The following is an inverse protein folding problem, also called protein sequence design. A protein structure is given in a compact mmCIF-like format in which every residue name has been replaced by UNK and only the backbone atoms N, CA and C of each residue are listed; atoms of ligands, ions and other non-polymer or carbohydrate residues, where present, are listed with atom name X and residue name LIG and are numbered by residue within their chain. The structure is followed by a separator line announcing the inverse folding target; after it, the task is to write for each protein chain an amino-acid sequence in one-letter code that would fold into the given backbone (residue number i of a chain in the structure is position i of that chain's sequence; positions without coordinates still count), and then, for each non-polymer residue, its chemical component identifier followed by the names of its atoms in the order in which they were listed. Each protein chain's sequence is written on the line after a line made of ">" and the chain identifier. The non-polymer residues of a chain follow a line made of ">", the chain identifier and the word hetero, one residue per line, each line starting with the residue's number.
data_IF_192624954779
#
_entry.id   IF_192624954779
#
_cell.length_a   1.000
_cell.length_b   1.000
_cell.length_c   1.000
_cell.angle_alpha   90.00
_cell.angle_beta   90.00
_cell.angle_gamma   90.00
#
_symmetry.space_group_name_H-M   'P 1'
#
loop_
_entity.id
_entity.type
_entity.pdbx_description
1 polymer ?
#
# COMPACT_ATOMS: atom_id res chain seq x y z
N UNK A 1 33.12 7.02 -1.21
CA UNK A 1 33.62 5.94 -0.59
C UNK A 1 32.75 5.45 1.05
N UNK A 2 32.94 6.83 1.37
CA UNK A 2 32.57 6.91 3.00
C UNK A 2 31.05 7.15 3.12
N UNK A 3 30.26 7.68 1.94
CA UNK A 3 28.85 7.18 2.33
C UNK A 3 28.19 6.23 1.99
N UNK A 4 28.70 5.74 0.88
CA UNK A 4 28.28 4.09 0.83
C UNK A 4 28.33 3.16 1.58
N UNK A 5 29.73 3.60 2.75
CA UNK A 5 29.88 2.63 4.36
C UNK A 5 28.73 2.74 5.06
N UNK A 6 28.39 4.31 5.49
CA UNK A 6 27.77 4.75 6.48
C UNK A 6 26.02 3.97 5.96
N UNK A 7 25.90 4.26 4.61
CA UNK A 7 24.70 4.17 4.41
C UNK A 7 24.84 2.42 4.87
N UNK A 8 25.40 1.65 4.57
CA UNK A 8 25.15 -0.01 4.58
C UNK A 8 25.12 0.19 6.11
N UNK A 9 25.74 0.41 6.73
CA UNK A 9 25.92 0.32 8.75
C UNK A 9 24.76 1.05 8.44
N UNK A 10 23.97 2.16 8.34
CA UNK A 10 22.86 2.53 8.89
C UNK A 10 21.75 1.30 8.75
N UNK A 11 21.63 1.07 7.51
CA UNK A 11 20.70 -0.28 6.85
C UNK A 11 21.47 -1.53 7.42
N UNK A 12 21.98 -2.01 7.76
CA UNK A 12 22.58 -3.30 8.46
C UNK A 12 21.82 -2.79 10.34
N UNK A 13 21.89 -1.89 10.63
CA UNK A 13 21.60 -1.38 11.79
C UNK A 13 19.92 -1.57 11.83
N UNK A 14 18.95 -1.00 10.78
CA UNK A 14 17.72 -0.80 10.72
C UNK A 14 16.94 -2.18 10.28
N UNK A 15 17.76 -3.02 9.75
CA UNK A 15 17.69 -4.45 9.79
C UNK A 15 17.33 -5.36 10.81
N UNK A 16 18.56 -5.10 11.76
CA UNK A 16 18.56 -5.55 12.91
C UNK A 16 17.24 -5.48 13.86
N UNK A 17 17.18 -4.00 13.90
CA UNK A 17 15.79 -3.24 14.52
C UNK A 17 14.64 -3.94 14.39
N UNK A 18 13.85 -4.05 13.03
CA UNK A 18 13.13 -4.46 12.30
C UNK A 18 13.05 -6.27 12.78
N UNK A 19 13.67 -7.04 12.64
CA UNK A 19 13.85 -8.14 13.36
C UNK A 19 13.28 -8.53 14.31
N UNK A 20 14.08 -7.65 15.44
CA UNK A 20 13.51 -7.61 16.90
C UNK A 20 12.19 -7.70 16.68
N UNK A 21 11.63 -6.48 16.26
CA UNK A 21 10.24 -5.66 16.64
C UNK A 21 9.24 -6.65 16.12
N UNK A 22 9.62 -7.56 14.78
CA UNK A 22 8.54 -8.45 14.30
C UNK A 22 8.75 -10.03 15.32
N UNK A 23 10.02 -10.33 15.80
CA UNK A 23 10.19 -10.85 16.94
C UNK A 23 9.45 -11.03 18.01
N UNK A 24 8.92 -9.27 18.41
CA UNK A 24 8.16 -9.25 19.49
C UNK A 24 6.34 -9.21 19.16
N UNK A 25 6.55 -9.44 18.16
CA UNK A 25 4.71 -9.95 17.77
C UNK A 25 4.66 -11.19 17.57
N UNK A 26 4.15 -12.37 18.88
CA UNK A 26 4.15 -13.16 18.66
C UNK A 26 3.03 -13.97 18.10
N UNK A 27 2.33 -13.09 16.41
CA UNK A 27 1.29 -13.51 16.15
C UNK A 27 1.51 -13.73 14.59
N UNK A 28 2.59 -12.92 14.02
CA UNK A 28 3.27 -12.42 12.91
C UNK A 28 4.21 -13.61 12.50
N UNK A 29 3.94 -14.50 11.73
CA UNK A 29 5.21 -16.32 11.53
C UNK A 29 5.98 -15.04 10.59
N UNK A 30 7.16 -15.34 10.63
CA UNK A 30 8.75 -14.43 9.99
C UNK A 30 8.34 -14.79 8.23
N UNK A 31 7.74 -16.01 7.83
CA UNK A 31 6.86 -16.25 6.58
C UNK A 31 5.87 -15.46 6.53
N UNK A 32 4.88 -14.80 7.04
CA UNK A 32 3.88 -13.99 6.96
C UNK A 32 4.53 -12.45 6.79
N UNK A 33 5.94 -12.39 6.91
CA UNK A 33 6.24 -11.45 6.90
C UNK A 33 7.19 -10.79 5.85
N UNK A 34 7.86 -11.83 5.32
CA UNK A 34 8.33 -12.31 3.96
C UNK A 34 7.51 -11.80 2.67
N UNK A 35 6.04 -12.82 3.14
CA UNK A 35 5.05 -12.74 2.05
C UNK A 35 4.21 -11.29 1.90
N UNK A 36 4.12 -10.69 3.00
CA UNK A 36 4.00 -9.29 2.94
C UNK A 36 4.55 -8.47 2.43
N UNK A 37 6.24 -8.25 2.79
CA UNK A 37 6.69 -7.73 2.08
C UNK A 37 7.14 -7.77 0.77
N UNK A 38 6.94 -9.00 0.34
CA UNK A 38 6.84 -9.73 -1.07
C UNK A 38 5.83 -8.96 -2.09
N UNK A 39 4.69 -9.10 -1.16
CA UNK A 39 3.34 -8.48 -2.06
C UNK A 39 2.99 -7.28 -2.17
N UNK A 40 3.81 -6.59 -1.27
CA UNK A 40 3.68 -4.86 -1.09
C UNK A 40 4.81 -4.33 -2.42
N UNK A 41 5.92 -5.12 -2.78
CA UNK A 41 7.49 -5.04 -3.51
C UNK A 41 6.47 -5.50 -4.79
N UNK A 42 6.28 -6.07 -5.00
CA UNK A 42 5.93 -7.43 -6.19
C UNK A 42 4.28 -5.93 -6.77
N UNK A 43 3.24 -5.57 -6.50
CA UNK A 43 2.30 -4.49 -6.50
C UNK A 43 3.20 -3.46 -7.66
N UNK A 44 3.92 -2.12 -7.31
CA UNK A 44 4.78 -1.38 -7.96
C UNK A 44 5.64 -2.15 -9.28
N UNK A 45 6.01 -3.50 -9.10
CA UNK A 45 7.28 -3.75 -10.14
C UNK A 45 6.42 -4.40 -11.13
N UNK A 46 5.29 -4.64 -11.06
CA UNK A 46 4.71 -5.58 -11.51
C UNK A 46 3.72 -4.88 -13.13
N UNK A 47 3.52 -3.32 -12.41
CA UNK A 47 3.09 -2.24 -13.44
C UNK A 47 3.82 -2.00 -14.16
N UNK A 48 5.19 -1.59 -14.17
CA UNK A 48 6.39 -1.28 -15.24
C UNK A 48 6.70 -2.25 -16.24
N UNK A 49 6.56 -3.57 -14.95
CA UNK A 49 6.91 -5.18 -16.06
C UNK A 49 6.37 -5.29 -17.40
N UNK A 50 5.07 -4.95 -16.81
CA UNK A 50 3.66 -5.00 -17.87
C UNK A 50 3.89 -4.32 -19.27
N UNK A 51 4.21 -2.74 -18.37
CA UNK A 51 3.92 -2.00 -19.63
C UNK A 51 5.68 -1.82 -20.69
N UNK A 52 6.72 -2.22 -19.80
CA UNK A 52 8.19 -2.58 -20.49
C UNK A 52 7.72 -3.61 -21.36
N UNK A 53 6.87 -4.45 -21.78
CA UNK A 53 6.46 -5.27 -22.62
C UNK A 53 6.18 -4.71 -23.99
N UNK A 54 5.09 -3.42 -24.24
CA UNK A 54 4.61 -2.74 -24.87
C UNK A 54 6.11 -1.31 -25.14
N UNK A 55 6.55 -0.92 -24.26
CA UNK A 55 6.75 0.23 -24.51
C UNK A 55 8.81 0.07 -23.90
N UNK A 56 9.28 -0.11 -25.28
CA UNK A 56 10.97 0.05 -25.54
C UNK A 56 12.09 0.03 -24.73
N UNK A 57 11.35 1.38 -23.95
CA UNK A 57 12.17 2.08 -23.08
C UNK A 57 11.30 2.51 -22.01
N UNK A 58 11.21 1.62 -20.81
CA UNK A 58 10.34 1.76 -19.48
C UNK A 58 11.47 3.18 -18.52
N UNK A 59 10.93 3.88 -18.22
CA UNK A 59 11.41 4.91 -17.96
C UNK A 59 11.81 4.68 -16.00
N UNK A 60 12.49 4.56 -15.58
CA UNK A 60 12.90 4.44 -14.24
C UNK A 60 11.83 4.88 -12.97
N UNK A 61 11.06 6.18 -13.48
CA UNK A 61 9.92 6.57 -13.73
C UNK A 61 8.78 6.09 -13.03
N UNK A 62 8.32 4.88 -14.02
CA UNK A 62 7.25 4.59 -13.81
C UNK A 62 7.00 3.68 -12.90
N UNK A 63 7.79 3.33 -11.97
CA UNK A 63 7.18 2.71 -10.70
C UNK A 63 6.77 3.95 -9.72
N UNK A 64 7.36 4.82 -9.69
CA UNK A 64 7.36 5.97 -8.94
C UNK A 64 5.84 6.87 -9.60
N UNK A 65 5.97 6.63 -10.06
CA UNK A 65 4.62 7.22 -11.35
C UNK A 65 3.35 5.87 -10.67
N UNK A 66 3.24 5.14 -10.25
CA UNK A 66 2.11 3.92 -10.24
C UNK A 66 1.61 4.45 -8.45
N UNK A 67 3.27 4.63 -7.80
CA UNK A 67 2.75 5.22 -6.46
C UNK A 67 2.31 6.40 -6.29
N UNK A 68 2.54 7.32 -6.70
CA UNK A 68 2.00 8.47 -7.23
C UNK A 68 0.42 8.67 -7.59
N UNK A 69 0.09 7.92 -8.05
CA UNK A 69 -1.18 7.85 -9.16
C UNK A 69 -1.94 7.20 -7.96
N UNK A 70 -1.46 6.28 -7.30
CA UNK A 70 -2.32 5.48 -6.04
C UNK A 70 -2.16 6.37 -4.86
N UNK A 71 -1.58 6.96 -4.64
CA UNK A 71 -1.46 7.81 -3.78
C UNK A 71 -2.10 9.21 -3.86
N UNK A 72 -2.52 9.57 -5.31
CA UNK A 72 -3.40 10.87 -5.64
C UNK A 72 -4.72 10.44 -5.74
N UNK A 73 -5.25 9.34 -5.98
CA UNK A 73 -6.37 8.21 -6.01
C UNK A 73 -7.27 8.04 -4.93
N UNK A 74 -6.16 7.79 -3.64
CA UNK A 74 -6.46 7.80 -2.14
C UNK A 74 -6.62 9.14 -1.57
N UNK A 75 -6.19 9.95 -1.83
CA UNK A 75 -6.37 11.16 -1.62
C UNK A 75 -7.59 11.78 -1.95
N UNK A 76 -7.54 11.95 -3.03
CA UNK A 76 -9.08 12.23 -4.06
C UNK A 76 -10.25 11.51 -3.46
N UNK A 77 -9.87 10.17 -3.52
CA UNK A 77 -11.06 9.71 -2.60
C UNK A 77 -11.56 9.83 -1.27
N UNK A 78 -10.46 9.65 -0.67
CA UNK A 78 -11.11 10.48 0.87
C UNK A 78 -10.87 12.09 1.41
N UNK A 79 -10.46 12.77 0.38
CA UNK A 79 -10.97 13.99 0.12
C UNK A 79 -12.15 14.82 -0.59
N UNK A 80 -12.60 14.18 -1.43
CA UNK A 80 -13.74 14.61 -3.03
C UNK A 80 -14.95 13.96 -3.01
N UNK A 81 -14.24 12.65 -2.46
CA UNK A 81 -15.39 11.35 -2.82
C UNK A 81 -15.65 10.94 -1.15
N UNK A 82 -16.56 11.87 -0.62
CA UNK A 82 -16.71 11.87 0.51
C UNK A 82 -18.08 10.78 0.48
N UNK A 83 -17.96 9.69 1.63
CA UNK A 83 -19.19 8.63 1.70
C UNK A 83 -20.83 9.18 1.24
N UNK A 84 -20.59 10.75 1.55
CA UNK A 84 -21.98 11.49 1.52
C UNK A 84 -22.54 11.66 0.05
N UNK A 85 -21.24 11.61 -0.84
CA UNK A 85 -21.89 12.08 -2.50
C UNK A 85 -22.11 11.03 -3.18
N UNK A 86 -21.49 9.67 -2.54
CA UNK A 86 -21.65 8.57 -3.20
C UNK A 86 -23.36 8.14 -2.47
N UNK A 87 -23.64 8.71 -1.21
CA UNK A 87 -24.58 8.27 -1.02
C UNK A 87 -25.86 8.82 -1.46
N UNK A 88 -25.46 10.36 -1.93
CA UNK A 88 -26.13 11.32 -2.43
C UNK A 88 -26.55 10.88 -3.94
N UNK A 89 -25.67 10.22 -4.28
CA UNK A 89 -25.43 10.08 -6.30
C UNK A 89 -26.19 8.60 -6.30
N UNK A 90 -26.64 7.67 -5.28
CA UNK A 90 -26.99 6.43 -5.28
C UNK A 90 -28.34 6.84 -4.78
N UNK A 91 -29.06 7.27 -4.24
CA UNK A 91 -30.28 8.09 -3.66
C UNK A 91 -30.69 7.19 -2.52
N UNK A 92 -29.57 7.18 -1.56
CA UNK A 92 -29.16 6.42 -0.08
C UNK A 92 -28.81 7.59 0.73
N UNK A 93 -30.50 8.52 0.77
CA UNK A 93 -30.19 9.48 2.59
C UNK A 93 -29.39 8.88 3.22
N UNK A 94 -29.99 7.77 3.70
CA UNK A 94 -29.48 6.50 5.19
C UNK A 94 -28.70 5.72 4.82
N UNK A 95 -27.80 6.10 5.44
CA UNK A 95 -26.38 4.60 4.88
C UNK A 95 -27.19 3.25 5.43
N UNK A 96 -26.02 2.74 4.99
CA UNK A 96 -25.75 1.06 5.30
C UNK A 96 -25.75 0.48 6.49
N UNK A 97 -26.41 1.29 7.59
CA UNK A 97 -26.14 1.45 8.54
C UNK A 97 -27.75 0.60 8.97
N UNK A 98 -28.71 0.43 8.69
CA UNK A 98 -30.28 0.27 9.15
C UNK A 98 -30.74 -0.94 8.57
N UNK A 99 -30.18 -1.41 7.42
CA UNK A 99 -30.02 -3.11 7.61
C UNK A 99 -29.98 -3.91 8.54
N UNK A 100 -29.07 -3.63 9.79
CA UNK A 100 -28.54 -4.24 10.77
C UNK A 100 -29.18 -3.84 11.76
N UNK A 101 -29.86 -3.19 12.00
CA UNK A 101 -30.85 -2.45 13.84
C UNK A 101 -32.20 -3.58 13.41
N UNK A 102 -32.81 -4.12 11.94
CA UNK A 102 -34.22 -4.24 12.21
C UNK A 102 -33.87 -5.94 12.38
N UNK A 103 -32.77 -6.57 12.16
CA UNK A 103 -33.11 -7.94 12.59
C UNK A 103 -32.24 -8.74 13.78
N UNK A 104 -32.34 -8.26 14.71
CA UNK A 104 -32.30 -8.39 16.44
C UNK A 104 -33.84 -8.36 17.26
N UNK A 105 -34.45 -9.04 17.45
CA UNK A 105 -35.26 -9.44 18.34
C UNK A 105 -35.20 -8.99 20.28
#
# INVERSE_FOLDING_TARGET
>A
MRVSQSVTVVFGALIIMVALFINSLRGLSLFDAMMYVSTLLQMPILVPLFFGMFIKKTPDWAAWATLAVGMFVSYLVSFVITPDVIANLLGLENGFTSVRQQTLP
#
